data_IF_704317032244
#
_entry.id   IF_704317032244
#
_cell.length_a   1.000
_cell.length_b   1.000
_cell.length_c   1.000
_cell.angle_alpha   90.00
_cell.angle_beta   90.00
_cell.angle_gamma   90.00
#
_symmetry.space_group_name_H-M   'P 1'
#
loop_
_entity.id
_entity.type
_entity.pdbx_description
1 polymer ?
#
# COMPACT_ATOMS: atom_id res chain seq x y z
N UNK A 1 -8.77 2.81 -10.64
CA UNK A 1 -8.18 4.09 -11.85
C UNK A 1 -8.14 3.62 -13.32
N UNK A 2 -8.28 4.37 -13.78
CA UNK A 2 -7.87 4.08 -15.20
C UNK A 2 -6.51 4.61 -15.80
N UNK A 3 -6.05 4.21 -16.86
CA UNK A 3 -4.46 4.22 -17.12
C UNK A 3 -4.71 6.42 -17.53
N UNK A 4 -5.67 6.66 -18.56
CA UNK A 4 -5.76 7.97 -18.56
C UNK A 4 -5.72 9.34 -16.96
N UNK A 5 -6.49 8.46 -15.86
CA UNK A 5 -6.73 9.14 -15.31
C UNK A 5 -5.28 9.52 -14.54
N UNK A 6 -4.62 8.38 -14.33
CA UNK A 6 -3.24 8.79 -13.63
C UNK A 6 -2.21 9.02 -14.71
N UNK A 7 -2.10 9.31 -16.08
CA UNK A 7 -1.64 10.09 -17.46
C UNK A 7 -2.27 11.78 -16.75
N UNK A 8 -3.65 12.16 -17.07
CA UNK A 8 -3.95 13.26 -16.64
C UNK A 8 -3.47 14.13 -15.38
N UNK A 9 -3.12 13.17 -14.29
CA UNK A 9 -2.65 13.40 -13.19
C UNK A 9 -1.25 13.99 -12.85
N UNK A 10 -0.71 13.39 -13.86
CA UNK A 10 1.07 13.93 -13.83
C UNK A 10 1.45 12.76 -13.84
N UNK A 11 1.45 11.52 -14.14
CA UNK A 11 2.46 10.24 -13.80
C UNK A 11 2.56 10.02 -15.20
N UNK A 12 3.64 10.11 -15.74
CA UNK A 12 4.37 10.39 -17.55
C UNK A 12 4.18 9.29 -18.01
N UNK A 13 4.60 7.68 -16.55
CA UNK A 13 4.25 6.23 -17.30
C UNK A 13 3.24 5.65 -17.06
N UNK A 14 3.44 4.19 -17.89
CA UNK A 14 2.07 3.22 -18.20
C UNK A 14 1.77 2.84 -16.73
N UNK A 15 2.35 3.71 -15.54
CA UNK A 15 1.39 3.09 -14.04
C UNK A 15 2.32 3.67 -12.95
N UNK A 16 1.89 3.47 -11.65
CA UNK A 16 2.29 4.42 -10.59
C UNK A 16 3.02 3.75 -9.67
N UNK A 17 4.17 3.74 -9.13
CA UNK A 17 4.65 3.05 -8.33
C UNK A 17 3.85 2.79 -7.24
N UNK A 18 3.98 1.25 -6.49
CA UNK A 18 2.70 1.32 -5.89
C UNK A 18 3.83 0.66 -4.19
N UNK A 19 3.68 1.15 -3.56
CA UNK A 19 4.27 0.44 -1.97
C UNK A 19 2.77 -0.09 -1.35
N UNK A 20 3.24 -1.72 -1.14
CA UNK A 20 2.39 -2.59 -0.28
C UNK A 20 2.85 -2.96 0.86
N UNK A 21 1.82 -3.12 1.52
CA UNK A 21 1.69 -3.15 3.03
C UNK A 21 1.02 -4.39 3.53
N UNK A 22 1.78 -5.27 3.85
CA UNK A 22 1.03 -6.38 4.22
C UNK A 22 0.65 -6.54 5.77
N UNK A 23 -0.52 -6.25 5.90
CA UNK A 23 -0.89 -5.60 7.45
C UNK A 23 -1.02 -6.38 8.18
N UNK A 24 -0.48 -6.51 9.14
CA UNK A 24 -0.01 -7.72 10.19
C UNK A 24 -1.85 -7.25 11.32
N UNK A 25 -2.49 -8.78 11.34
CA UNK A 25 -3.70 -8.89 12.61
C UNK A 25 -2.86 -9.08 13.68
N UNK A 26 -2.91 -7.80 14.69
CA UNK A 26 -2.61 -7.64 16.36
C UNK A 26 -3.66 -8.98 16.76
N UNK A 27 -5.24 -8.51 16.32
CA UNK A 27 -6.10 -8.89 17.19
C UNK A 27 -6.74 -9.96 16.24
N UNK A 28 -7.81 -10.55 16.75
CA UNK A 28 -8.64 -12.02 16.14
C UNK A 28 -10.14 -10.89 15.23
N UNK A 29 -10.25 -9.98 15.93
CA UNK A 29 -11.21 -8.99 15.41
C UNK A 29 -10.67 -7.43 14.93
N UNK A 30 -9.95 -7.03 14.85
CA UNK A 30 -8.93 -5.59 15.10
C UNK A 30 -7.82 -6.00 14.92
N UNK A 31 -7.15 -5.77 13.35
CA UNK A 31 -5.53 -6.41 12.88
C UNK A 31 -4.88 -4.92 13.72
N UNK A 32 -5.47 -3.44 13.98
CA UNK A 32 -4.27 -2.90 14.31
C UNK A 32 -5.30 -2.01 15.68
N UNK A 33 -5.30 -2.07 17.18
CA UNK A 33 -6.38 -1.76 17.62
C UNK A 33 -5.95 -0.26 18.30
N UNK A 34 -4.52 0.12 18.18
CA UNK A 34 -3.84 1.04 18.66
C UNK A 34 -3.42 1.54 17.60
N UNK A 35 -3.91 1.34 16.59
CA UNK A 35 -2.62 2.12 15.10
C UNK A 35 -1.19 1.74 15.09
N UNK A 36 -0.69 1.10 15.62
CA UNK A 36 0.78 1.02 15.90
C UNK A 36 1.52 0.97 14.47
N UNK A 37 0.48 -0.02 13.84
CA UNK A 37 1.38 -0.40 12.18
C UNK A 37 0.71 0.89 11.97
N UNK A 38 -0.41 1.02 11.50
CA UNK A 38 -0.98 2.86 10.62
C UNK A 38 0.32 4.08 11.38
N UNK A 39 0.43 4.22 12.26
CA UNK A 39 1.54 4.72 12.98
C UNK A 39 2.68 4.99 12.21
N UNK A 40 3.56 3.76 12.53
CA UNK A 40 4.62 3.28 11.49
C UNK A 40 4.77 4.04 9.75
N UNK A 41 3.36 2.70 9.76
CA UNK A 41 3.10 3.68 7.90
C UNK A 41 3.26 4.87 7.63
N UNK A 42 2.19 5.69 8.68
CA UNK A 42 2.58 7.37 8.02
C UNK A 42 3.62 7.82 8.47
N UNK A 43 4.93 7.56 9.34
CA UNK A 43 5.86 7.89 9.30
C UNK A 43 6.76 7.47 8.06
N UNK A 44 6.59 6.19 7.74
CA UNK A 44 7.37 6.07 6.52
C UNK A 44 6.83 6.55 5.24
N UNK A 45 5.84 6.44 4.76
CA UNK A 45 5.07 7.71 3.94
C UNK A 45 5.30 8.50 3.44
N UNK A 46 5.79 9.33 4.83
CA UNK A 46 6.38 10.72 5.37
C UNK A 46 7.50 10.68 4.64
N UNK A 47 8.07 9.71 4.75
CA UNK A 47 9.83 9.81 4.11
C UNK A 47 10.04 9.59 2.91
N UNK A 48 9.12 8.61 2.22
CA UNK A 48 8.81 8.20 0.90
C UNK A 48 8.40 9.22 -0.27
N UNK A 49 7.09 10.35 0.03
CA UNK A 49 7.22 11.03 -0.30
C UNK A 49 7.77 12.47 -0.37
N UNK A 50 9.12 12.81 0.84
CA UNK A 50 9.85 13.79 0.36
C UNK A 50 11.23 13.08 0.01
N UNK A 51 11.45 12.21 0.03
CA UNK A 51 12.41 11.39 -1.43
C UNK A 51 12.68 12.08 -2.66
N UNK A 52 13.86 12.54 -2.96
CA UNK A 52 14.15 12.83 -4.53
C UNK A 52 14.43 11.70 -5.59
N UNK A 53 14.03 11.81 -6.78
CA UNK A 53 14.41 10.84 -7.78
C UNK A 53 15.39 10.12 -7.65
N UNK A 54 16.70 10.69 -7.28
CA UNK A 54 18.36 10.60 -6.88
C UNK A 54 18.45 9.47 -5.81
N UNK A 55 17.68 9.25 -5.17
CA UNK A 55 16.84 8.48 -3.79
C UNK A 55 16.87 7.42 -3.57
N UNK A 56 15.52 6.93 -5.08
CA UNK A 56 15.16 6.04 -5.09
C UNK A 56 15.84 5.02 -6.07
N UNK A 57 16.49 5.16 -6.99
CA UNK A 57 17.45 4.54 -7.71
C UNK A 57 16.61 3.89 -8.60
N UNK A 58 15.43 3.72 -8.91
CA UNK A 58 14.38 2.97 -9.74
C UNK A 58 13.97 3.86 -10.54
N UNK A 59 13.30 3.06 -11.66
CA UNK A 59 12.76 4.05 -12.87
C UNK A 59 11.80 5.20 -12.48
N UNK A 60 10.40 4.81 -11.41
CA UNK A 60 9.96 5.65 -10.86
C UNK A 60 10.24 7.16 -10.27
N UNK A 61 11.51 7.60 -10.00
CA UNK A 61 11.73 8.80 -10.24
C UNK A 61 11.55 9.63 -10.75
N UNK A 62 10.45 9.36 -11.58
CA UNK A 62 9.75 10.26 -12.75
C UNK A 62 8.58 10.43 -12.34
N UNK A 63 7.84 9.68 -11.44
CA UNK A 63 5.91 9.73 -11.14
C UNK A 63 5.85 11.46 -10.04
N UNK A 64 5.88 12.51 -10.37
CA UNK A 64 5.52 13.56 -9.80
C UNK A 64 4.14 13.59 -9.19
N UNK A 65 3.36 14.39 -7.90
CA UNK A 65 2.39 14.91 -8.22
C UNK A 65 2.65 16.57 -7.56
N UNK A 66 1.63 17.54 -7.20
CA UNK A 66 1.29 18.44 -7.42
C UNK A 66 2.55 19.07 -6.21
N UNK A 67 3.32 20.62 -6.86
CA UNK A 67 4.40 20.47 -6.25
C UNK A 67 5.56 19.87 -6.69
N UNK A 68 5.70 19.24 -7.26
CA UNK A 68 7.23 18.16 -7.40
C UNK A 68 7.36 17.19 -6.28
N UNK A 69 6.57 16.83 -5.62
CA UNK A 69 6.63 15.87 -4.71
C UNK A 69 6.31 14.53 -5.46
N UNK A 70 7.02 13.43 -5.08
CA UNK A 70 7.00 11.90 -5.45
C UNK A 70 5.58 11.59 -4.94
N UNK A 71 5.10 11.20 -6.27
CA UNK A 71 3.58 10.38 -6.25
C UNK A 71 3.87 9.16 -6.11
N UNK A 72 2.95 8.32 -4.97
CA UNK A 72 2.84 6.69 -4.70
C UNK A 72 1.51 6.50 -4.89
N UNK A 73 1.19 5.34 -5.09
CA UNK A 73 0.06 4.23 -4.84
C UNK A 73 0.38 3.26 -3.53
N UNK A 74 -0.30 3.58 -2.54
CA UNK A 74 -0.97 2.65 -1.51
C UNK A 74 -1.76 1.84 -1.65
N UNK A 75 -0.80 0.42 -1.42
CA UNK A 75 -2.22 -0.79 -0.99
C UNK A 75 -1.98 -1.18 -0.20
N UNK A 76 -2.96 -1.46 0.99
CA UNK A 76 -3.07 -1.99 2.23
C UNK A 76 -3.47 -3.44 2.16
N UNK A 77 -3.27 -4.21 2.75
CA UNK A 77 -3.43 -5.69 2.60
C UNK A 77 -5.01 -5.95 3.58
N UNK A 78 -5.88 -6.49 2.78
CA UNK A 78 -7.07 -6.72 3.30
C UNK A 78 -7.96 -5.02 3.47
N UNK A 79 -7.52 -4.01 3.64
CA UNK A 79 -8.28 -3.04 4.19
C UNK A 79 -8.55 -2.10 3.13
N UNK A 80 -7.89 -2.13 1.59
CA UNK A 80 -8.39 -1.81 0.54
C UNK A 80 -8.94 -2.89 0.01
N UNK A 81 -9.61 -4.05 -0.28
CA UNK A 81 -10.66 -4.84 -0.16
C UNK A 81 -11.90 -3.83 0.20
N UNK A 82 -13.29 -4.46 -0.48
CA UNK A 82 -14.70 -4.90 0.35
C UNK A 82 -14.31 -5.47 1.87
N UNK A 83 -14.88 -5.07 2.89
CA UNK A 83 -15.16 -4.98 4.26
C UNK A 83 -16.67 -5.39 4.34
N UNK A 84 -16.77 -6.54 5.60
CA UNK A 84 -17.55 -6.65 6.40
C UNK A 84 -18.56 -5.81 6.60
N UNK A 85 -19.75 -5.70 6.82
CA UNK A 85 -20.82 -6.74 5.77
C UNK A 85 -20.69 -6.84 4.21
N UNK A 86 -20.33 -7.64 3.35
CA UNK A 86 -20.20 -7.75 2.47
C UNK A 86 -21.44 -8.03 1.35
N UNK A 87 -22.05 -7.73 0.35
CA UNK A 87 -23.20 -7.91 -0.55
C UNK A 87 -22.64 -9.39 -1.29
N UNK A 88 -23.32 -9.87 -2.10
CA UNK A 88 -22.76 -11.47 -3.08
C UNK A 88 -21.95 -10.55 -3.99
N UNK A 89 -21.96 -9.67 -4.34
CA UNK A 89 -20.92 -9.04 -5.80
C UNK A 89 -20.09 -8.81 -5.16
N UNK A 90 -19.64 -7.97 -4.01
CA UNK A 90 -18.22 -7.49 -2.64
C UNK A 90 -17.66 -8.77 -2.71
N UNK A 91 -18.27 -9.71 -2.32
CA UNK A 91 -17.84 -10.98 -1.60
C UNK A 91 -16.99 -11.91 -3.17
N UNK A 92 -17.64 -11.87 -4.53
CA UNK A 92 -16.99 -12.01 -5.45
C UNK A 92 -15.26 -11.68 -5.77
N UNK A 93 -15.89 -10.14 -5.58
CA UNK A 93 -14.84 -9.14 -5.78
C UNK A 93 -13.38 -9.20 -4.73
N UNK A 94 -13.48 -9.40 -3.55
CA UNK A 94 -12.93 -9.54 -2.65
C UNK A 94 -12.39 -11.09 -2.67
N UNK A 95 -12.67 -11.79 -3.18
CA UNK A 95 -12.44 -13.51 -3.33
C UNK A 95 -11.09 -13.20 -4.73
N UNK A 96 -12.04 -12.41 -5.76
CA UNK A 96 -11.29 -12.07 -6.86
C UNK A 96 -9.77 -11.79 -6.32
N UNK A 97 -9.83 -10.34 -5.58
CA UNK A 97 -8.93 -9.58 -4.91
C UNK A 97 -7.78 -10.62 -4.40
N UNK A 98 -8.01 -11.56 -3.97
CA UNK A 98 -7.92 -12.35 -2.69
C UNK A 98 -6.46 -13.33 -3.48
N UNK A 99 -7.24 -13.69 -4.52
CA UNK A 99 -6.72 -14.70 -5.54
C UNK A 99 -5.35 -14.09 -6.22
N UNK A 100 -5.78 -12.75 -6.50
CA UNK A 100 -4.58 -11.94 -7.28
C UNK A 100 -3.91 -11.01 -6.13
N UNK A 101 -4.02 -11.10 -5.09
CA UNK A 101 -2.82 -10.62 -4.19
C UNK A 101 -1.53 -11.11 -4.76
N UNK A 102 -0.79 -12.28 -4.52
CA UNK A 102 0.52 -13.03 -4.52
C UNK A 102 0.89 -12.45 -6.37
N UNK A 103 0.15 -12.15 -7.22
CA UNK A 103 0.57 -11.21 -8.58
C UNK A 103 1.31 -9.82 -8.12
N UNK A 104 0.17 -9.02 -7.41
CA UNK A 104 0.76 -7.85 -6.84
C UNK A 104 1.79 -7.79 -5.78
N UNK A 105 1.74 -8.58 -4.91
CA UNK A 105 3.32 -8.84 -4.55
C UNK A 105 4.65 -9.07 -4.94
N UNK A 106 4.74 -10.27 -5.90
CA UNK A 106 5.83 -10.29 -6.75
C UNK A 106 6.57 -9.51 -7.75
N UNK A 107 5.33 -8.51 -8.12
CA UNK A 107 5.47 -7.30 -9.19
C UNK A 107 6.52 -7.03 -9.16
N UNK A 108 7.24 -7.07 -10.17
CA UNK A 108 8.41 -6.16 -10.18
C UNK A 108 9.28 -4.82 -9.68
N UNK A 109 8.16 -4.16 -9.95
CA UNK A 109 7.80 -2.78 -9.67
C UNK A 109 6.64 -2.25 -8.58
N UNK A 110 6.63 -2.94 -7.41
CA UNK A 110 6.10 -2.99 -6.01
C UNK A 110 7.37 -2.86 -5.25
N UNK A 111 7.19 -1.67 -4.30
CA UNK A 111 7.81 -1.95 -3.09
C UNK A 111 6.63 -2.06 -1.88
N UNK A 112 7.50 -3.93 -1.37
CA UNK A 112 6.86 -4.55 -0.22
C UNK A 112 7.25 -4.30 0.84
N UNK A 113 6.23 -3.70 1.90
CA UNK A 113 6.72 -3.48 3.58
C UNK A 113 5.80 -4.39 4.00
N UNK A 114 7.04 -5.02 4.59
CA UNK A 114 6.94 -5.67 5.65
C UNK A 114 7.17 -5.78 6.92
N UNK A 115 6.30 -6.07 8.04
CA UNK A 115 6.36 -5.92 9.67
C UNK A 115 6.62 -6.71 10.21
N UNK A 116 7.99 -7.12 10.65
CA UNK A 116 8.74 -7.80 11.70
C UNK A 116 8.82 -8.11 12.99
N UNK A 117 8.07 -6.87 13.41
CA UNK A 117 8.12 -7.31 14.83
C UNK A 117 7.19 -6.49 15.52
N UNK A 118 6.19 -7.05 16.40
CA UNK A 118 5.11 -6.50 17.59
C UNK A 118 5.16 -5.78 18.04
N UNK A 119 4.56 -4.56 18.18
CA UNK A 119 4.29 -3.33 19.29
C UNK A 119 5.23 -3.81 20.21
N UNK A 120 6.18 -2.90 21.18
CA UNK A 120 6.87 -2.74 22.12
C UNK A 120 6.05 -2.93 23.34
N UNK A 121 6.06 -4.10 24.31
CA UNK A 121 4.91 -4.34 25.36
C UNK A 121 3.39 -5.46 24.58
N UNK A 122 3.61 -5.63 23.30
CA UNK A 122 2.34 -6.86 23.40
C UNK A 122 2.47 -8.09 23.71
N UNK A 123 1.64 -8.48 24.69
CA UNK A 123 1.67 -9.67 25.21
C UNK A 123 2.15 -11.08 24.08
N UNK A 124 2.96 -11.62 25.15
CA UNK A 124 3.52 -12.81 24.56
C UNK A 124 2.15 -13.73 23.86
N UNK A 125 1.82 -14.47 23.00
CA UNK A 125 0.89 -14.91 22.83
C UNK A 125 0.71 -16.44 23.79
#
# INVERSE_FOLDING_TARGET
IALRELKAAGCPLEGLPCILQSYMWLQPDTPDPFGYTLGQMVSMLKTFTAMRPDQLGNIYATCYGPGNTQRWGVFVDFSCMHQKPRTAHEDALFQEALTSLDTLYSHPNTIVLRFTKLPEGYPSG
#
